data_IF_558664316451
#
_entry.id   IF_558664316451
#
_cell.length_a   1.000
_cell.length_b   1.000
_cell.length_c   1.000
_cell.angle_alpha   90.00
_cell.angle_beta   90.00
_cell.angle_gamma   90.00
#
_symmetry.space_group_name_H-M   'P 1'
#
loop_
_entity.id
_entity.type
_entity.pdbx_description
1 polymer ?
#
# COMPACT_ATOMS: atom_id res chain seq x y z
N UNK A 1 -30.19 11.73 -10.34
CA UNK A 1 -29.05 12.16 -11.44
C UNK A 1 -27.39 10.90 -11.09
N UNK A 2 -26.67 11.28 -11.50
CA UNK A 2 -25.49 9.99 -12.03
C UNK A 2 -24.72 11.32 -10.98
N UNK A 3 -23.72 9.53 -9.96
CA UNK A 3 -22.83 10.87 -9.01
C UNK A 3 -21.56 11.46 -9.57
N UNK A 4 -20.85 10.93 -11.10
CA UNK A 4 -20.08 11.18 -11.67
C UNK A 4 -20.39 12.70 -12.64
N UNK A 5 -21.74 13.18 -12.82
CA UNK A 5 -22.10 13.47 -13.95
C UNK A 5 -22.37 14.94 -14.14
N UNK A 6 -21.24 15.23 -12.85
CA UNK A 6 -21.44 17.04 -12.39
C UNK A 6 -20.36 18.11 -13.34
N UNK A 7 -19.93 17.38 -14.62
CA UNK A 7 -19.30 18.05 -15.39
C UNK A 7 -17.63 17.72 -14.79
N UNK A 8 -17.71 17.30 -14.01
CA UNK A 8 -15.82 16.77 -13.76
C UNK A 8 -15.50 15.88 -14.37
N UNK A 9 -14.38 16.07 -14.86
CA UNK A 9 -13.21 15.15 -15.22
C UNK A 9 -12.49 14.99 -14.97
N UNK A 10 -12.32 13.71 -14.16
CA UNK A 10 -11.07 12.41 -13.51
C UNK A 10 -10.03 12.61 -14.52
N UNK A 11 -8.94 12.95 -13.51
CA UNK A 11 -7.84 12.80 -14.34
C UNK A 11 -6.86 11.42 -14.14
N UNK A 12 -5.82 11.79 -15.14
CA UNK A 12 -4.71 11.09 -14.84
C UNK A 12 -3.69 11.62 -15.53
N UNK A 13 -3.02 11.44 -15.36
CA UNK A 13 -0.96 12.20 -16.13
C UNK A 13 -0.46 11.55 -17.06
N UNK A 14 -0.31 10.58 -17.16
CA UNK A 14 0.60 9.51 -17.67
C UNK A 14 -0.06 7.90 -17.74
N UNK A 15 -0.23 7.18 -18.50
CA UNK A 15 -0.37 5.80 -18.72
C UNK A 15 0.50 5.09 -19.62
N UNK A 16 0.67 3.97 -19.19
CA UNK A 16 1.91 3.00 -19.31
C UNK A 16 1.59 1.68 -19.96
N UNK A 17 1.53 0.97 -20.82
CA UNK A 17 1.38 -0.23 -20.85
C UNK A 17 3.04 -0.86 -21.25
N UNK A 18 3.22 -2.01 -20.14
CA UNK A 18 4.56 -2.90 -20.12
C UNK A 18 4.97 -3.38 -21.61
N UNK A 19 5.67 -3.02 -22.08
CA UNK A 19 6.09 -4.10 -23.38
C UNK A 19 6.45 -5.19 -23.17
N UNK A 20 7.01 -5.67 -21.97
CA UNK A 20 7.64 -6.43 -21.42
C UNK A 20 6.85 -7.17 -20.29
N UNK A 21 5.77 -7.42 -20.00
CA UNK A 21 4.66 -8.02 -19.38
C UNK A 21 5.04 -9.10 -19.35
N UNK A 22 5.09 -10.17 -18.88
CA UNK A 22 5.47 -11.30 -18.36
C UNK A 22 4.78 -11.77 -17.47
N UNK A 23 3.99 -12.41 -16.84
CA UNK A 23 3.53 -13.24 -15.20
C UNK A 23 3.70 -14.04 -15.34
N UNK A 24 5.03 -14.27 -14.99
CA UNK A 24 5.53 -16.11 -14.46
C UNK A 24 5.41 -15.96 -13.36
N UNK A 25 4.74 -17.10 -12.44
CA UNK A 25 4.63 -17.45 -10.86
C UNK A 25 5.95 -17.72 -10.90
N UNK A 26 6.20 -18.88 -11.49
CA UNK A 26 8.05 -19.20 -10.94
C UNK A 26 8.55 -18.03 -10.31
N UNK A 27 8.77 -17.14 -11.37
CA UNK A 27 10.18 -16.35 -11.26
C UNK A 27 9.25 -15.43 -9.73
N UNK A 28 7.98 -15.07 -10.26
CA UNK A 28 7.70 -14.43 -8.94
C UNK A 28 8.11 -14.91 -7.69
N UNK A 29 7.23 -15.87 -7.51
CA UNK A 29 7.59 -16.88 -5.91
C UNK A 29 8.81 -17.70 -5.79
N UNK A 30 10.39 -17.10 -6.52
CA UNK A 30 11.36 -17.42 -6.38
C UNK A 30 11.50 -15.95 -5.71
N UNK A 31 11.09 -14.80 -5.56
CA UNK A 31 11.53 -13.27 -5.08
C UNK A 31 10.64 -13.15 -3.56
N UNK A 32 9.65 -14.09 -3.53
CA UNK A 32 8.90 -14.60 -2.23
C UNK A 32 8.18 -16.08 -2.58
N UNK A 33 8.71 -16.45 -1.58
CA UNK A 33 8.50 -18.07 -1.43
C UNK A 33 6.96 -18.76 -1.09
N UNK A 34 6.28 -19.56 -1.76
CA UNK A 34 5.31 -19.80 -0.64
C UNK A 34 5.35 -20.08 0.58
N UNK A 35 6.47 -20.72 1.10
CA UNK A 35 6.60 -21.38 2.54
C UNK A 35 6.67 -19.49 3.24
N UNK A 36 7.27 -18.31 2.42
CA UNK A 36 7.48 -16.97 3.49
C UNK A 36 5.72 -16.72 3.31
N UNK A 37 5.17 -16.60 2.66
CA UNK A 37 3.45 -16.10 2.54
C UNK A 37 2.51 -17.35 3.53
N UNK A 38 3.11 -18.54 3.71
CA UNK A 38 2.22 -19.55 4.35
C UNK A 38 2.75 -19.41 5.74
N UNK A 39 4.22 -19.16 5.90
CA UNK A 39 4.40 -18.70 7.44
C UNK A 39 3.69 -17.42 7.68
N UNK A 40 3.24 -16.49 7.03
CA UNK A 40 3.13 -14.96 7.29
C UNK A 40 1.89 -15.65 7.36
N UNK A 41 1.12 -16.31 6.68
CA UNK A 41 -0.33 -16.22 7.24
C UNK A 41 -0.63 -16.70 8.39
N UNK A 42 -0.22 -18.45 8.26
CA UNK A 42 0.00 -18.80 9.72
C UNK A 42 0.40 -18.21 11.11
N UNK A 43 1.07 -17.38 11.21
CA UNK A 43 1.42 -16.77 11.68
C UNK A 43 0.32 -15.19 12.47
N UNK A 44 0.11 -14.23 11.28
CA UNK A 44 -0.83 -12.99 11.72
C UNK A 44 -2.42 -13.96 12.26
N UNK A 45 -2.35 -15.17 11.33
CA UNK A 45 -4.02 -15.31 11.71
C UNK A 45 -3.69 -15.91 12.93
N UNK A 46 -3.04 -16.11 13.75
CA UNK A 46 -3.29 -16.28 15.42
C UNK A 46 -3.05 -15.33 16.41
N UNK A 47 -2.87 -13.82 15.63
CA UNK A 47 -2.75 -12.84 16.25
C UNK A 47 -4.13 -12.37 17.33
N UNK A 48 -3.74 -11.89 18.54
CA UNK A 48 -4.74 -11.49 19.33
C UNK A 48 -5.52 -9.83 18.74
N UNK A 49 -6.80 -10.14 18.21
CA UNK A 49 -7.63 -9.53 17.54
C UNK A 49 -7.61 -9.56 15.72
N UNK A 50 -7.23 -10.45 15.53
CA UNK A 50 -6.88 -10.71 13.80
C UNK A 50 -8.41 -11.38 13.73
N UNK A 51 -8.50 -10.49 12.38
CA UNK A 51 -9.97 -10.76 11.66
C UNK A 51 -9.88 -10.36 10.24
N UNK A 52 -10.03 -11.10 9.30
CA UNK A 52 -10.34 -10.53 7.74
C UNK A 52 -10.67 -9.27 7.68
N UNK A 53 -10.03 -8.04 6.91
CA UNK A 53 -10.86 -6.84 6.49
C UNK A 53 -11.78 -7.22 5.74
N UNK A 54 -13.15 -6.37 6.07
CA UNK A 54 -14.25 -6.34 4.98
C UNK A 54 -13.64 -5.98 3.22
N UNK A 55 -14.32 -6.61 2.63
CA UNK A 55 -14.21 -6.70 1.30
C UNK A 55 -15.68 -6.28 0.73
N UNK A 56 -15.58 -4.87 0.73
CA UNK A 56 -16.79 -4.16 0.03
C UNK A 56 -17.31 -3.82 -0.97
N UNK A 57 -18.37 -4.29 -1.63
CA UNK A 57 -18.74 -3.74 -3.26
C UNK A 57 -18.97 -2.72 -3.25
N UNK A 58 -18.53 -2.16 -4.14
CA UNK A 58 -19.13 -0.46 -4.59
C UNK A 58 -19.96 -0.32 -5.70
N UNK A 59 -21.24 -1.14 -5.17
CA UNK A 59 -21.87 -1.41 -6.21
C UNK A 59 -22.52 -0.46 -6.75
N UNK A 60 -22.88 1.09 -6.57
CA UNK A 60 -23.43 2.27 -7.26
C UNK A 60 -22.21 2.46 -7.94
N UNK A 61 -21.07 2.31 -7.78
CA UNK A 61 -19.89 2.72 -8.78
C UNK A 61 -20.01 2.02 -9.71
N UNK A 62 -20.44 0.72 -10.02
CA UNK A 62 -19.69 -0.32 -10.55
C UNK A 62 -21.20 -0.31 -11.54
N UNK A 63 -22.41 0.10 -10.94
CA UNK A 63 -23.65 0.49 -11.83
C UNK A 63 -23.57 1.79 -13.01
N UNK A 64 -22.78 3.01 -12.55
CA UNK A 64 -22.19 4.19 -12.73
C UNK A 64 -21.70 3.95 -14.19
N UNK A 65 -20.44 3.19 -14.06
CA UNK A 65 -18.99 3.14 -14.54
C UNK A 65 -19.69 1.69 -16.01
N UNK A 66 -20.55 1.23 -15.80
CA UNK A 66 -20.96 -0.07 -16.66
C UNK A 66 -20.16 -1.10 -16.31
N UNK A 67 -19.53 -1.53 -15.26
CA UNK A 67 -18.37 -2.97 -14.46
C UNK A 67 -19.34 -3.57 -14.03
N UNK A 68 -19.13 -5.07 -14.05
CA UNK A 68 -19.85 -6.08 -13.11
C UNK A 68 -19.60 -5.94 -11.72
N UNK A 69 -18.86 -5.85 -11.75
CA UNK A 69 -18.30 -5.19 -9.70
C UNK A 69 -16.94 -4.95 -9.75
N UNK A 70 -17.28 -3.96 -8.62
CA UNK A 70 -15.72 -3.48 -8.35
C UNK A 70 -15.85 -3.74 -6.58
N UNK A 71 -14.63 -4.66 -6.18
CA UNK A 71 -14.13 -4.59 -4.89
C UNK A 71 -13.37 -4.15 -4.57
N UNK A 72 -13.68 -3.63 -2.77
CA UNK A 72 -12.59 -2.08 -2.46
C UNK A 72 -12.40 -3.35 -1.11
N UNK A 73 -11.15 -3.84 -1.28
CA UNK A 73 -10.59 -4.32 0.61
C UNK A 73 -10.63 -3.34 1.46
N UNK A 74 -11.44 -3.22 2.47
CA UNK A 74 -10.78 -1.72 3.42
C UNK A 74 -10.25 -2.42 4.68
N UNK A 75 -9.04 -1.83 4.54
CA UNK A 75 -7.49 -2.16 5.52
C UNK A 75 -7.78 -1.19 6.52
N UNK A 76 -8.83 0.21 6.61
CA UNK A 76 -9.23 0.66 7.80
C UNK A 76 -9.66 0.11 8.89
N UNK A 77 -9.73 -0.88 8.75
CA UNK A 77 -10.35 -2.16 10.39
C UNK A 77 -9.13 -2.75 10.85
N UNK A 78 -8.09 -2.98 9.87
CA UNK A 78 -6.72 -3.82 10.09
C UNK A 78 -6.17 -3.04 11.85
N UNK A 79 -6.20 -4.61 12.56
CA UNK A 79 -6.34 -4.08 14.15
C UNK A 79 -6.01 -2.83 14.88
N UNK A 80 -7.11 -1.96 14.43
CA UNK A 80 -7.10 -0.69 14.70
C UNK A 80 -5.68 0.23 14.60
N UNK A 81 -5.23 -0.30 13.93
CA UNK A 81 -4.05 0.51 12.97
C UNK A 81 -4.50 1.71 12.25
N UNK A 82 -5.51 0.97 11.83
CA UNK A 82 -6.50 1.45 10.50
C UNK A 82 -5.18 1.76 8.91
N UNK A 83 -4.67 0.38 9.10
CA UNK A 83 -3.72 0.37 7.82
C UNK A 83 -3.10 -0.64 7.77
N UNK A 84 -3.28 -0.88 6.21
CA UNK A 84 -2.24 -2.88 6.25
C UNK A 84 -0.92 -2.73 6.22
N UNK A 85 -0.52 -1.72 6.70
CA UNK A 85 1.10 -1.56 7.14
C UNK A 85 1.56 -2.49 8.72
N UNK A 86 0.17 -2.12 9.05
CA UNK A 86 0.13 -3.26 10.72
C UNK A 86 0.48 -4.86 9.92
N UNK A 87 0.31 -5.30 9.33
CA UNK A 87 0.48 -6.24 8.63
C UNK A 87 1.82 -6.76 8.50
N UNK A 88 2.88 -6.03 7.79
CA UNK A 88 4.12 -6.44 7.84
C UNK A 88 4.95 -5.94 8.45
N UNK A 89 4.80 -4.35 9.28
CA UNK A 89 5.52 -4.25 9.93
C UNK A 89 5.75 -5.28 11.10
N UNK A 90 5.08 -5.38 11.88
CA UNK A 90 4.60 -6.14 13.29
C UNK A 90 5.44 -7.60 12.57
N UNK A 91 4.88 -8.12 11.85
CA UNK A 91 5.38 -9.61 11.12
C UNK A 91 6.77 -9.49 11.29
N UNK A 92 7.35 -8.55 10.41
CA UNK A 92 8.81 -8.51 10.44
C UNK A 92 9.70 -8.30 11.43
N UNK A 93 8.81 -7.51 12.93
CA UNK A 93 9.51 -7.63 13.91
C UNK A 93 9.76 -8.96 14.73
N UNK A 94 8.36 -9.82 14.49
CA UNK A 94 8.14 -11.13 14.67
C UNK A 94 9.27 -11.77 14.88
N UNK A 95 9.42 -11.73 12.89
CA UNK A 95 10.10 -13.03 12.62
C UNK A 95 12.06 -12.62 12.64
N UNK A 96 12.32 -11.19 13.15
CA UNK A 96 13.64 -10.63 13.35
C UNK A 96 14.14 -11.08 14.30
N UNK A 97 13.04 -10.74 16.01
CA UNK A 97 13.20 -11.26 16.94
C UNK A 97 12.98 -12.81 16.94
N UNK A 98 12.56 -13.82 16.74
CA UNK A 98 12.77 -15.28 17.02
C UNK A 98 12.59 -15.62 18.91
N UNK A 99 11.37 -14.59 19.27
CA UNK A 99 10.94 -14.73 20.60
C UNK A 99 12.32 -14.32 21.57
N UNK A 100 13.42 -13.88 21.13
CA UNK A 100 14.41 -12.98 21.85
C UNK A 100 13.54 -11.72 22.60
N UNK A 101 13.62 -11.48 23.33
CA UNK A 101 12.90 -9.88 24.24
C UNK A 101 13.88 -9.18 24.71
N UNK A 102 15.64 -9.48 24.57
CA UNK A 102 16.44 -8.58 25.04
C UNK A 102 16.89 -7.67 23.57
N UNK A 103 16.16 -8.17 22.08
CA UNK A 103 16.40 -7.30 20.95
C UNK A 103 15.47 -5.90 21.25
N UNK A 104 16.31 -4.78 21.08
CA UNK A 104 15.75 -3.29 20.71
C UNK A 104 15.07 -3.63 18.97
N UNK A 105 14.09 -2.61 18.66
CA UNK A 105 13.88 -2.87 17.38
C UNK A 105 14.04 -1.70 16.94
N UNK A 106 14.53 -0.82 15.96
CA UNK A 106 14.51 0.73 15.65
C UNK A 106 14.39 0.28 14.02
N UNK A 107 13.58 1.98 13.73
CA UNK A 107 13.10 2.21 12.56
C UNK A 107 12.59 3.35 12.27
N UNK A 108 13.16 4.06 11.01
CA UNK A 108 12.94 5.62 10.57
C UNK A 108 11.61 5.77 9.84
N UNK A 109 10.75 6.60 10.18
CA UNK A 109 9.42 6.49 9.38
C UNK A 109 8.46 7.19 10.01
N UNK A 110 7.82 8.63 9.38
CA UNK A 110 6.98 9.25 10.22
C UNK A 110 5.62 9.20 10.16
N UNK A 111 5.07 7.70 9.05
CA UNK A 111 3.66 6.96 8.94
C UNK A 111 3.18 6.08 9.67
N UNK A 112 2.56 5.02 8.71
CA UNK A 112 2.06 3.21 9.10
C UNK A 112 2.96 2.47 9.15
N UNK A 113 4.43 2.58 8.80
CA UNK A 113 4.99 1.69 8.94
C UNK A 113 5.58 1.54 10.59
N UNK A 114 6.01 2.69 10.77
CA UNK A 114 6.33 3.25 12.30
C UNK A 114 5.08 2.75 13.06
N UNK A 115 4.28 2.94 13.41
CA UNK A 115 2.73 2.67 14.02
C UNK A 115 3.01 0.90 14.01
N UNK A 116 3.21 0.12 12.97
CA UNK A 116 3.39 -1.37 12.53
C UNK A 116 4.28 -1.85 13.53
N UNK A 117 5.96 -1.33 13.50
CA UNK A 117 6.44 -1.53 14.07
C UNK A 117 6.25 -1.73 15.34
N UNK A 118 6.18 -0.55 15.78
CA UNK A 118 5.29 -0.36 17.57
C UNK A 118 5.00 -0.77 18.07
N UNK A 119 3.63 -1.16 17.06
CA UNK A 119 2.42 -2.16 17.99
C UNK A 119 3.22 -3.46 17.63
N UNK A 120 4.03 -3.84 16.73
CA UNK A 120 4.89 -5.14 16.37
C UNK A 120 5.43 -5.58 17.92
N UNK A 121 6.07 -4.61 18.07
CA UNK A 121 7.24 -4.63 19.64
C UNK A 121 6.48 -4.80 20.77
N UNK A 122 5.30 -3.65 20.56
CA UNK A 122 4.78 -3.78 21.99
C UNK A 122 3.71 -4.94 22.08
N UNK A 123 3.41 -6.18 21.29
CA UNK A 123 3.17 -7.09 21.17
C UNK A 123 3.49 -8.37 21.84
N UNK A 124 5.35 -8.18 21.45
CA UNK A 124 6.28 -9.18 21.74
C UNK A 124 6.61 -8.67 23.56
N UNK A 125 6.20 -7.08 23.82
CA UNK A 125 7.02 -7.17 25.19
C UNK A 125 8.60 -6.33 24.33
N UNK A 126 8.81 -6.12 23.65
CA UNK A 126 10.23 -5.13 23.17
C UNK A 126 10.14 -4.01 23.16
N UNK A 127 11.29 -3.55 23.57
CA UNK A 127 11.63 -1.71 22.93
C UNK A 127 11.56 -1.37 21.76
N UNK A 128 11.05 -0.29 21.44
CA UNK A 128 11.14 0.31 20.32
C UNK A 128 11.24 1.56 19.61
N UNK A 129 12.81 1.93 19.24
CA UNK A 129 13.23 2.77 18.75
C UNK A 129 12.53 3.82 17.71
N UNK A 130 11.68 5.05 17.45
CA UNK A 130 11.26 5.51 15.98
C UNK A 130 11.86 6.56 15.47
N UNK A 131 12.81 6.84 14.60
CA UNK A 131 13.73 7.82 14.20
C UNK A 131 12.76 8.87 13.36
N UNK A 132 12.41 10.26 13.55
CA UNK A 132 11.41 11.08 12.77
C UNK A 132 12.10 12.33 12.25
N UNK A 133 11.85 12.91 11.03
CA UNK A 133 12.56 14.07 11.06
C UNK A 133 11.63 15.31 11.83
N UNK A 134 12.53 16.42 12.15
CA UNK A 134 11.77 17.30 12.38
C UNK A 134 10.74 18.12 12.32
N UNK A 135 10.38 17.60 10.99
CA UNK A 135 9.11 18.18 9.92
C UNK A 135 8.28 17.43 10.36
N UNK A 136 8.07 16.37 10.84
CA UNK A 136 7.25 15.32 11.57
C UNK A 136 6.18 16.13 12.43
N UNK A 137 5.00 16.41 12.38
CA UNK A 137 3.74 16.71 13.01
C UNK A 137 4.22 15.89 14.26
N UNK A 138 4.30 16.60 15.70
CA UNK A 138 4.15 15.95 17.35
C UNK A 138 3.30 14.86 17.29
N UNK A 139 1.31 15.38 16.50
CA UNK A 139 0.74 14.52 16.38
C UNK A 139 0.89 12.74 15.91
N UNK A 140 1.41 12.76 14.73
CA UNK A 140 2.12 11.98 14.17
C UNK A 140 3.29 10.85 15.28
N UNK A 141 4.14 11.78 16.15
CA UNK A 141 4.66 11.30 16.77
C UNK A 141 4.04 10.88 18.36
N UNK A 142 3.59 11.42 18.88
CA UNK A 142 2.58 10.81 19.25
C UNK A 142 1.50 9.33 19.15
N UNK A 143 1.14 9.68 17.77
CA UNK A 143 0.58 8.42 17.76
C UNK A 143 1.60 6.86 17.69
N UNK A 144 2.97 7.33 17.62
CA UNK A 144 3.48 6.06 17.86
C UNK A 144 4.04 6.09 19.51
N UNK A 145 4.43 6.91 19.92
CA UNK A 145 4.55 6.63 21.27
C UNK A 145 3.34 6.51 22.10
N UNK A 146 1.99 6.24 21.68
CA UNK A 146 0.97 5.71 22.29
C UNK A 146 0.84 3.77 22.39
N UNK A 147 1.65 3.80 21.17
CA UNK A 147 1.91 2.72 20.90
C UNK A 147 3.01 1.77 21.58
N UNK A 148 3.88 2.62 22.22
CA UNK A 148 5.04 2.06 23.60
C UNK A 148 6.54 2.54 22.61
N UNK A 149 6.51 3.28 21.88
CA UNK A 149 7.25 3.52 20.79
C UNK A 149 8.42 4.77 21.56
N UNK A 150 9.60 4.34 21.99
CA UNK A 150 10.90 5.72 22.24
C UNK A 150 10.71 6.76 20.94
N UNK A 151 10.09 8.25 20.69
CA UNK A 151 10.45 8.79 19.27
C UNK A 151 11.50 9.64 19.44
N UNK A 152 12.16 9.32 18.89
CA UNK A 152 13.66 10.54 18.60
C UNK A 152 13.58 11.17 17.37
N UNK A 153 12.81 12.29 17.65
CA UNK A 153 13.23 13.76 16.66
C UNK A 153 14.74 13.93 16.41
N UNK A 154 14.86 13.86 14.89
CA UNK A 154 16.51 14.30 14.21
C UNK A 154 15.69 15.32 13.51
N UNK A 155 16.78 16.16 14.06
CA UNK A 155 17.29 17.79 12.92
C UNK A 155 17.75 17.29 11.59
N UNK A 156 16.63 17.71 10.62
CA UNK A 156 16.80 17.56 8.99
C UNK A 156 15.52 17.09 8.49
N UNK A 157 15.97 16.30 7.35
CA UNK A 157 14.74 15.58 6.61
C UNK A 157 15.30 14.03 6.63
N UNK A 158 13.66 13.42 6.10
CA UNK A 158 13.65 12.13 6.47
C UNK A 158 14.98 11.24 6.08
N UNK A 159 15.81 11.56 5.10
CA UNK A 159 16.92 10.77 5.13
C UNK A 159 17.66 10.92 5.84
N UNK A 160 18.08 12.35 6.69
CA UNK A 160 18.83 12.32 8.05
C UNK A 160 18.28 11.54 9.34
N UNK A 161 17.00 11.65 9.41
CA UNK A 161 16.55 10.30 10.23
C UNK A 161 16.78 8.92 10.16
N UNK A 162 16.55 8.32 9.08
CA UNK A 162 17.00 7.08 8.49
C UNK A 162 18.70 6.98 8.77
N UNK A 163 19.78 7.58 8.21
CA UNK A 163 21.12 8.30 8.70
C UNK A 163 21.46 7.59 10.12
N UNK A 164 20.51 8.36 11.03
CA UNK A 164 20.61 8.67 12.58
C UNK A 164 20.31 7.13 13.13
N UNK A 165 18.97 6.65 12.82
CA UNK A 165 18.73 5.29 13.06
C UNK A 165 19.71 4.50 12.36
N UNK A 166 20.49 3.93 11.56
CA UNK A 166 21.27 3.09 11.01
C UNK A 166 22.56 3.14 12.22
N UNK A 167 23.03 4.21 12.26
CA UNK A 167 24.02 4.81 13.25
C UNK A 167 23.73 4.46 14.69
N UNK A 168 22.72 4.83 15.12
CA UNK A 168 22.22 4.52 16.53
C UNK A 168 21.99 3.01 16.66
N UNK A 169 20.98 2.23 15.52
CA UNK A 169 21.54 0.75 15.56
C UNK A 169 22.46 0.05 15.61
N UNK A 170 23.45 0.30 14.80
CA UNK A 170 25.24 -0.10 14.50
C UNK A 170 25.62 -0.10 15.57
N UNK A 171 25.64 1.23 16.40
CA UNK A 171 26.31 1.30 18.02
C UNK A 171 25.96 1.13 19.17
N UNK A 172 24.66 0.54 19.28
CA UNK A 172 23.87 0.02 20.37
C UNK A 172 23.04 -1.66 19.85
N UNK A 173 23.62 -2.28 18.78
CA UNK A 173 23.18 -3.66 18.30
C UNK A 173 21.71 -3.77 18.19
N UNK A 174 21.17 -2.76 17.51
CA UNK A 174 19.46 -2.82 17.48
C UNK A 174 19.05 -3.46 16.36
N UNK A 175 18.18 -4.08 16.24
CA UNK A 175 17.82 -4.33 14.80
C UNK A 175 16.67 -3.73 13.87
N UNK A 176 17.43 -2.90 13.11
CA UNK A 176 16.13 -2.17 12.27
C UNK A 176 15.48 -3.14 11.40
N UNK A 177 14.36 -2.27 11.46
CA UNK A 177 12.85 -2.87 10.64
C UNK A 177 12.06 -1.78 9.44
N UNK A 178 13.13 -1.40 8.05
CA UNK A 178 12.90 -0.94 7.43
C UNK A 178 11.78 -1.86 6.36
N UNK A 179 10.93 -0.60 6.08
CA UNK A 179 10.11 -1.48 4.83
C UNK A 179 10.67 -1.47 3.29
N UNK A 180 11.63 -0.64 3.28
CA UNK A 180 12.54 -0.46 1.32
C UNK A 180 13.92 -1.33 1.83
N UNK A 181 14.06 -1.95 0.82
CA UNK A 181 15.50 -2.82 0.84
C UNK A 181 16.42 -2.18 0.01
N UNK A 182 17.73 -2.40 0.51
CA UNK A 182 18.71 -2.29 -0.54
C UNK A 182 19.88 -3.42 -0.53
N UNK A 183 21.09 -3.13 -1.11
CA UNK A 183 22.20 -4.33 -1.61
C UNK A 183 22.00 -5.11 -0.40
N UNK A 184 22.32 -4.72 1.01
CA UNK A 184 22.92 -5.95 2.00
C UNK A 184 21.36 -5.88 2.54
N UNK A 185 20.40 -5.53 2.69
CA UNK A 185 19.45 -5.63 3.56
C UNK A 185 17.82 -5.85 2.77
N UNK A 186 18.30 -7.17 2.59
CA UNK A 186 16.55 -7.84 1.85
C UNK A 186 15.88 -8.59 2.40
N UNK A 187 16.05 -9.25 3.47
CA UNK A 187 15.46 -10.37 4.65
C UNK A 187 14.26 -9.70 5.02
N UNK A 188 14.55 -8.09 5.82
CA UNK A 188 12.95 -7.65 6.75
C UNK A 188 12.33 -6.85 5.77
N UNK A 189 12.55 -6.22 4.60
CA UNK A 189 11.80 -5.49 3.70
C UNK A 189 10.34 -7.07 2.62
N UNK A 190 11.40 -8.25 2.73
CA UNK A 190 10.64 -9.71 2.34
C UNK A 190 9.95 -10.19 3.50
N UNK A 191 10.31 -9.90 4.69
CA UNK A 191 9.37 -10.23 5.87
C UNK A 191 7.98 -9.40 5.61
N UNK A 192 8.55 -8.61 5.71
CA UNK A 192 7.15 -7.30 5.68
C UNK A 192 6.48 -7.60 4.47
N UNK A 193 6.88 -7.37 3.18
CA UNK A 193 6.33 -8.30 1.95
C UNK A 193 5.25 -9.42 2.06
N UNK A 194 5.90 -10.53 2.75
CA UNK A 194 5.34 -11.81 2.93
C UNK A 194 4.20 -11.78 4.11
N UNK A 195 3.98 -10.13 4.92
CA UNK A 195 2.99 -10.10 6.07
C UNK A 195 1.57 -9.71 5.31
N UNK A 196 1.79 -8.65 4.02
CA UNK A 196 1.04 -7.83 3.53
C UNK A 196 0.22 -8.64 2.65
N UNK A 197 1.11 -10.11 2.18
CA UNK A 197 -0.33 -11.44 1.42
C UNK A 197 -1.47 -11.66 1.73
N UNK A 198 -1.15 -11.19 2.96
CA UNK A 198 -2.26 -12.17 3.93
C UNK A 198 -3.92 -11.06 3.48
N UNK A 199 -3.71 -9.98 2.99
CA UNK A 199 -4.73 -9.51 2.13
C UNK A 199 -4.82 -10.22 0.94
N UNK A 200 -4.14 -10.81 0.14
CA UNK A 200 -4.59 -11.79 -0.86
C UNK A 200 -5.24 -12.77 -0.80
N UNK A 201 -5.06 -13.23 0.57
CA UNK A 201 -5.36 -14.58 0.94
C UNK A 201 -7.04 -14.47 1.78
N UNK A 202 -7.41 -13.49 2.28
CA UNK A 202 -8.25 -12.92 2.92
C UNK A 202 -9.04 -12.70 1.50
N UNK A 203 -8.98 -12.05 0.91
CA UNK A 203 -9.47 -11.30 -0.07
C UNK A 203 -10.14 -12.73 -1.28
N UNK A 204 -9.22 -13.62 -1.51
CA UNK A 204 -9.71 -15.18 -1.84
C UNK A 204 -11.02 -15.59 -1.50
N UNK A 205 -10.36 -15.73 -0.26
CA UNK A 205 -11.89 -16.45 0.65
C UNK A 205 -13.23 -15.83 0.66
N UNK A 206 -12.94 -14.11 0.59
CA UNK A 206 -14.20 -13.71 0.48
C UNK A 206 -14.73 -13.58 -0.96
N UNK A 207 -13.91 -13.66 -2.14
CA UNK A 207 -14.77 -13.32 -2.86
C UNK A 207 -15.91 -14.57 -3.82
N UNK A 208 -15.70 -15.97 -3.15
CA UNK A 208 -16.62 -16.78 -3.32
C UNK A 208 -16.54 -17.53 -5.03
N UNK A 209 -15.31 -18.04 -5.31
CA UNK A 209 -15.16 -18.26 -6.68
C UNK A 209 -15.38 -17.19 -7.78
N UNK A 210 -16.03 -15.79 -7.68
CA UNK A 210 -15.69 -14.94 -8.41
C UNK A 210 -14.20 -14.64 -9.42
N UNK A 211 -14.37 -14.58 -10.54
CA UNK A 211 -12.45 -14.39 -11.19
C UNK A 211 -12.97 -12.67 -11.10
N UNK A 212 -11.45 -12.43 -10.44
CA UNK A 212 -10.74 -11.14 -10.35
C UNK A 212 -10.23 -10.93 -11.57
N UNK A 213 -10.81 -9.68 -12.40
CA UNK A 213 -10.34 -9.64 -14.54
C UNK A 213 -9.48 -8.35 -13.78
N UNK A 214 -9.33 -7.44 -13.14
CA UNK A 214 -8.52 -6.98 -12.92
C UNK A 214 -8.04 -6.10 -11.45
N UNK A 215 -6.98 -5.66 -11.20
CA UNK A 215 -6.25 -5.42 -9.83
C UNK A 215 -5.64 -3.90 -10.34
N UNK A 216 -6.19 -3.26 -9.08
CA UNK A 216 -5.52 -1.68 -9.03
C UNK A 216 -4.56 -1.53 -7.71
N UNK A 217 -3.50 -1.22 -7.73
CA UNK A 217 -2.65 -1.76 -7.09
C UNK A 217 -1.73 0.01 -6.41
N UNK A 218 -2.02 0.45 -5.52
CA UNK A 218 -0.67 1.78 -5.35
C UNK A 218 0.24 1.43 -5.13
N UNK A 219 1.37 2.23 -5.32
CA UNK A 219 2.82 1.69 -5.41
C UNK A 219 3.26 3.11 -5.10
N UNK A 220 3.89 3.18 -3.44
CA UNK A 220 5.53 4.51 -3.76
C UNK A 220 6.32 3.30 -3.91
N UNK A 221 7.29 2.27 -2.69
CA UNK A 221 7.96 1.95 -3.11
C UNK A 221 8.37 0.36 -4.19
N UNK A 222 6.91 0.08 -3.94
CA UNK A 222 6.61 -1.02 -4.69
C UNK A 222 6.18 -2.21 -3.97
N UNK A 223 6.44 -1.95 -2.63
CA UNK A 223 6.06 -3.16 -1.25
C UNK A 223 4.85 -4.18 -1.13
N UNK A 224 3.65 -3.19 -1.19
CA UNK A 224 2.52 -3.70 -0.90
C UNK A 224 2.12 -4.51 -2.47
N UNK A 225 2.35 -3.44 -3.79
CA UNK A 225 1.61 -4.26 -4.60
C UNK A 225 2.67 -5.19 -5.40
N UNK A 226 4.15 -5.78 -4.28
CA UNK A 226 4.76 -6.81 -5.21
C UNK A 226 4.13 -7.65 -4.06
N UNK A 227 3.80 -7.69 -3.07
CA UNK A 227 3.25 -8.76 -2.50
C UNK A 227 1.91 -8.91 -2.66
N UNK A 228 0.98 -7.91 -3.00
CA UNK A 228 -0.43 -8.88 -3.80
C UNK A 228 -0.47 -9.36 -5.23
N UNK A 229 0.84 -9.01 -6.01
CA UNK A 229 1.14 -10.31 -7.10
C UNK A 229 1.85 -11.52 -7.09
N UNK A 230 2.48 -11.25 -5.79
CA UNK A 230 2.54 -12.60 -5.25
C UNK A 230 1.86 -13.59 -4.48
N UNK A 231 0.95 -12.89 -4.24
CA UNK A 231 -0.23 -13.77 -3.56
C UNK A 231 -1.18 -14.03 -5.11
N UNK A 232 -1.31 -13.36 -5.56
CA UNK A 232 -2.20 -13.58 -6.83
C UNK A 232 -1.52 -14.91 -7.77
N UNK A 233 -0.58 -14.87 -7.68
CA UNK A 233 0.51 -15.87 -7.99
C UNK A 233 0.44 -17.46 -7.67
N UNK A 234 0.60 -17.11 -6.28
CA UNK A 234 0.08 -18.41 -5.54
C UNK A 234 -1.36 -18.60 -5.12
N UNK A 235 -2.31 -17.93 -5.17
CA UNK A 235 -3.98 -18.09 -4.96
C UNK A 235 -4.48 -17.94 -5.89
N UNK A 236 -3.89 -17.42 -7.07
CA UNK A 236 -5.09 -17.53 -8.11
C UNK A 236 -4.84 -18.28 -9.32
N UNK A 237 -5.63 -18.84 -9.83
CA UNK A 237 -5.51 -19.75 -11.38
C UNK A 237 -5.74 -18.73 -12.30
N UNK A 238 -6.66 -17.50 -11.80
CA UNK A 238 -6.43 -16.63 -13.24
C UNK A 238 -5.89 -15.33 -13.09
N UNK A 239 -5.19 -15.29 -13.85
CA UNK A 239 -4.14 -13.84 -14.10
C UNK A 239 -4.89 -12.83 -13.89
N UNK A 240 -5.17 -11.90 -13.07
CA UNK A 240 -6.03 -10.26 -13.50
C UNK A 240 -5.58 -9.26 -14.14
N UNK A 241 -5.35 -8.50 -14.63
CA UNK A 241 -4.70 -7.47 -15.61
C UNK A 241 -4.35 -6.23 -14.71
N UNK A 242 -2.68 -6.81 -13.98
CA UNK A 242 -1.99 -5.93 -13.11
C UNK A 242 -1.60 -4.70 -13.16
N UNK A 243 -2.26 -3.47 -12.24
CA UNK A 243 -2.42 -2.05 -13.11
C UNK A 243 -1.46 -1.64 -12.08
N UNK A 244 -0.65 -0.89 -11.65
CA UNK A 244 0.16 -0.09 -10.58
C UNK A 244 -0.51 1.49 -10.88
N UNK A 245 -1.05 2.43 -9.86
CA UNK A 245 -1.03 3.10 -9.71
C UNK A 245 -0.11 4.36 -8.94
N UNK A 246 0.29 5.83 -9.47
CA UNK A 246 0.98 6.47 -8.19
C UNK A 246 0.86 7.50 -8.51
N UNK A 247 1.58 8.45 -8.14
CA UNK A 247 1.28 10.09 -7.94
C UNK A 247 2.09 10.11 -8.97
N UNK A 248 1.75 11.03 -9.85
CA UNK A 248 2.68 12.29 -10.97
C UNK A 248 3.90 12.41 -10.29
N UNK A 249 4.13 13.16 -8.89
CA UNK A 249 5.55 13.62 -9.00
C UNK A 249 6.11 12.90 -8.35
N UNK A 250 5.91 11.32 -7.79
CA UNK A 250 6.55 10.75 -7.30
C UNK A 250 6.45 8.92 -8.09
N UNK A 251 6.28 8.79 -9.46
CA UNK A 251 5.89 7.99 -10.36
C UNK A 251 7.39 7.25 -10.46
N UNK A 252 7.93 6.03 -9.92
CA UNK A 252 9.20 5.43 -9.95
C UNK A 252 8.77 4.61 -10.50
N UNK A 253 7.71 3.57 -9.88
CA UNK A 253 7.63 2.74 -10.97
C UNK A 253 6.86 2.56 -12.09
N UNK A 254 6.52 2.96 -12.54
CA UNK A 254 6.18 3.49 -14.23
C UNK A 254 7.15 4.07 -14.90
N UNK A 255 8.57 4.77 -14.45
CA UNK A 255 9.78 5.34 -14.75
C UNK A 255 10.10 3.81 -15.25
N UNK A 256 10.54 3.32 -13.95
CA UNK A 256 11.20 2.33 -13.91
C UNK A 256 10.94 0.97 -14.70
N UNK A 257 9.40 1.06 -14.97
CA UNK A 257 8.77 -0.10 -16.24
C UNK A 257 9.52 0.50 -16.91
N UNK A 258 9.19 1.91 -17.82
CA UNK A 258 9.48 2.25 -19.11
C UNK A 258 10.99 2.04 -19.62
N UNK A 259 11.55 2.37 -18.76
CA UNK A 259 13.34 1.87 -18.89
C UNK A 259 13.61 0.64 -18.37
N UNK A 260 12.82 -0.24 -17.86
CA UNK A 260 13.06 -1.62 -17.31
C UNK A 260 14.26 -2.09 -16.52
N UNK A 261 14.95 -0.27 -15.98
CA UNK A 261 15.82 -0.98 -14.21
C UNK A 261 15.35 0.45 -13.65
N UNK A 262 15.47 0.15 -12.44
CA UNK A 262 15.12 1.08 -11.23
C UNK A 262 15.93 2.78 -11.79
N UNK A 263 14.64 3.26 -11.64
CA UNK A 263 15.01 5.40 -11.69
C UNK A 263 14.70 5.62 -10.70
N UNK A 264 15.41 6.67 -10.55
CA UNK A 264 15.11 7.26 -9.39
C UNK A 264 14.80 8.76 -9.54
N UNK A 265 13.56 9.10 -9.06
CA UNK A 265 12.85 10.12 -9.37
C UNK A 265 13.45 11.90 -8.22
N UNK A 266 13.23 12.61 -8.57
CA UNK A 266 13.53 13.57 -7.99
C UNK A 266 12.41 14.71 -7.73
N UNK A 267 11.78 14.29 -6.46
CA UNK A 267 10.63 14.38 -6.00
C UNK A 267 10.75 16.05 -5.37
N UNK A 268 10.15 17.17 -6.16
CA UNK A 268 10.19 18.45 -5.98
C UNK A 268 9.14 19.25 -5.18
N UNK A 269 7.89 18.17 -5.12
CA UNK A 269 6.83 18.57 -4.11
C UNK A 269 5.97 16.95 -3.88
N UNK A 270 6.11 17.11 -2.85
CA UNK A 270 5.78 15.80 -1.66
C UNK A 270 3.89 16.13 -2.44
N UNK A 271 3.37 14.70 -2.91
CA UNK A 271 1.81 14.57 -3.03
C UNK A 271 1.09 14.72 -1.69
N UNK A 272 -0.20 14.61 -1.90
CA UNK A 272 -1.31 14.14 -0.96
C UNK A 272 -1.29 12.80 -0.52
N UNK A 273 -0.84 11.84 -1.18
CA UNK A 273 -0.76 10.63 -1.57
C UNK A 273 0.50 10.15 -0.54
N UNK A 274 0.97 10.99 0.74
CA UNK A 274 2.33 10.85 1.42
C UNK A 274 2.97 9.74 1.35
N UNK A 275 2.16 8.11 1.50
CA UNK A 275 2.55 7.23 1.92
C UNK A 275 3.09 6.34 0.33
N UNK A 276 2.52 6.92 -0.55
CA UNK A 276 3.01 6.82 -1.87
C UNK A 276 3.81 7.68 -2.84
N UNK A 277 4.40 8.82 -1.92
CA UNK A 277 5.76 9.17 -2.41
C UNK A 277 6.89 9.18 -1.91
N UNK A 278 7.57 8.20 -2.98
CA UNK A 278 8.58 8.12 -3.09
C UNK A 278 9.59 7.78 -4.37
N UNK A 279 10.96 8.05 -4.13
CA UNK A 279 11.46 8.41 -5.57
C UNK A 279 12.14 7.36 -5.79
N UNK A 280 12.15 6.40 -5.57
CA UNK A 280 12.97 5.03 -5.74
C UNK A 280 12.09 3.81 -5.57
N UNK A 281 11.72 2.82 -6.46
CA UNK A 281 11.51 1.40 -6.33
C UNK A 281 12.44 -0.01 -5.32
N UNK A 282 11.73 -0.43 -4.73
CA UNK A 282 12.61 -0.87 -3.37
C UNK A 282 13.01 -2.38 -4.41
N UNK A 283 14.40 -2.81 -3.52
CA UNK A 283 15.30 -4.19 -4.87
C UNK A 283 14.13 -5.05 -4.40
N UNK A 284 13.50 -5.58 -3.85
CA UNK A 284 12.75 -7.04 -3.53
C UNK A 284 11.63 -6.91 -4.69
N UNK A 285 10.47 -5.62 -4.07
CA UNK A 285 9.22 -5.19 -5.25
C UNK A 285 9.87 -5.61 -6.39
N UNK A 286 10.78 -4.58 -6.85
CA UNK A 286 11.06 -4.78 -8.48
C UNK A 286 11.46 -5.76 -8.88
N UNK A 287 11.94 -6.95 -8.31
CA UNK A 287 12.43 -8.68 -9.01
C UNK A 287 10.57 -9.26 -9.36
N UNK A 288 9.70 -8.82 -8.82
CA UNK A 288 8.19 -8.78 -9.22
C UNK A 288 7.52 -7.80 -10.29
N UNK A 289 7.48 -6.76 -9.59
CA UNK A 289 7.05 -5.64 -10.90
C UNK A 289 7.68 -5.54 -12.26
N UNK A 290 8.59 -5.51 -12.44
CA UNK A 290 9.26 -5.59 -13.48
C UNK A 290 8.50 -6.08 -14.82
N UNK A 291 8.32 -7.09 -14.53
CA UNK A 291 7.23 -7.95 -15.91
C UNK A 291 5.75 -8.14 -15.27
N UNK A 292 5.47 -8.07 -14.17
CA UNK A 292 4.09 -8.78 -13.71
C UNK A 292 2.96 -7.30 -13.45
N UNK A 293 3.57 -6.12 -13.58
CA UNK A 293 2.76 -5.42 -13.73
C UNK A 293 2.54 -4.66 -15.41
N UNK A 294 1.39 -5.08 -15.46
CA UNK A 294 0.55 -4.93 -16.97
C UNK A 294 0.52 -3.26 -17.42
N UNK A 295 0.11 -2.75 -16.28
CA UNK A 295 -0.09 -1.22 -17.01
C UNK A 295 0.28 -0.28 -16.05
N UNK A 296 0.56 0.62 -15.67
CA UNK A 296 0.91 1.91 -14.75
C UNK A 296 0.06 3.00 -15.48
N UNK A 297 -0.13 3.79 -14.25
CA UNK A 297 -1.01 4.95 -14.45
C UNK A 297 -0.39 5.88 -13.11
N UNK A 298 -0.17 7.07 -13.43
CA UNK A 298 -0.11 8.37 -12.83
C UNK A 298 -1.05 9.67 -12.73
N UNK A 299 -1.29 9.72 -11.28
CA UNK A 299 -2.53 10.55 -11.03
C UNK A 299 -1.52 12.24 -10.16
N UNK A 300 -2.56 13.22 -10.54
CA UNK A 300 -2.18 14.13 -9.73
C UNK A 300 -3.03 14.23 -8.86
N UNK A 301 -2.73 15.38 -7.82
CA UNK A 301 -3.56 15.04 -6.09
C UNK A 301 -4.87 15.45 -6.28
N UNK A 302 -5.51 16.18 -7.52
CA UNK A 302 -6.24 16.66 -7.41
C UNK A 302 -8.38 16.61 -7.26
N UNK A 303 -8.15 15.13 -7.08
CA UNK A 303 -9.16 14.08 -6.97
C UNK A 303 -9.09 13.23 -5.70
N UNK A 304 -7.84 13.40 -4.98
CA UNK A 304 -7.69 12.91 -3.92
C UNK A 304 -9.27 13.01 -2.54
N UNK A 305 -8.86 14.21 -2.19
CA UNK A 305 -10.24 14.98 -1.56
C UNK A 305 -12.05 15.07 -2.05
N UNK A 306 -12.17 14.74 -3.22
CA UNK A 306 -13.11 14.61 -3.82
C UNK A 306 -13.76 13.12 -3.60
N UNK A 307 -12.98 12.44 -3.97
CA UNK A 307 -12.69 10.86 -3.72
C UNK A 307 -12.89 10.03 -2.27
N UNK A 308 -12.26 10.63 -1.12
CA UNK A 308 -12.38 10.29 0.15
C UNK A 308 -13.77 10.80 0.78
N UNK A 309 -14.42 11.74 0.07
CA UNK A 309 -15.67 12.68 0.20
C UNK A 309 -17.01 11.70 0.05
N UNK A 310 -16.34 11.17 -1.37
CA UNK A 310 -17.59 10.01 -2.17
C UNK A 310 -17.72 8.72 -1.40
N UNK A 311 -16.49 8.69 -0.94
CA UNK A 311 -16.65 7.21 -0.45
C UNK A 311 -17.23 7.38 1.29
N UNK A 312 -16.84 8.50 2.15
CA UNK A 312 -17.24 8.49 3.15
C UNK A 312 -18.62 9.06 3.41
N UNK A 313 -19.28 9.58 2.46
CA UNK A 313 -21.12 10.20 2.22
C UNK A 313 -21.70 8.41 1.61
N UNK A 314 -21.19 7.46 1.31
CA UNK A 314 -22.09 6.28 0.81
C UNK A 314 -22.66 6.56 -0.87
N UNK A 315 -21.80 7.28 -1.41
CA UNK A 315 -21.91 7.96 -2.67
C UNK A 315 -21.53 6.39 -3.30
N UNK A 316 -20.39 5.82 -3.77
CA UNK A 316 -19.76 4.74 -4.65
C UNK A 316 -21.03 2.90 -4.00
N UNK A 317 -20.81 2.91 -2.56
CA UNK A 317 -21.23 1.88 -1.90
C UNK A 317 -22.66 2.16 -0.93
N UNK A 318 -22.84 1.01 -0.54
CA UNK A 318 -24.17 1.52 0.42
C UNK A 318 -23.84 1.09 2.13
N UNK A 319 -22.54 1.40 2.22
CA UNK A 319 -22.21 1.81 3.41
C UNK A 319 -21.46 2.71 3.39
N UNK A 320 -20.75 3.64 4.58
CA UNK A 320 -19.65 4.85 4.01
C UNK A 320 -18.37 4.18 4.49
N UNK A 321 -17.32 4.47 4.23
CA UNK A 321 -16.18 4.10 3.71
C UNK A 321 -15.17 4.85 4.23
N UNK A 322 -14.21 5.02 5.82
CA UNK A 322 -13.59 5.84 5.67
C UNK A 322 -12.02 5.90 5.13
N UNK A 323 -11.45 6.15 3.85
CA UNK A 323 -10.75 5.77 3.32
C UNK A 323 -9.54 7.28 3.44
N UNK A 324 -8.62 6.57 3.79
CA UNK A 324 -7.19 7.93 3.53
C UNK A 324 -7.00 8.76 2.21
N UNK A 325 -5.94 9.20 2.53
CA UNK A 325 -5.76 9.67 1.09
C UNK A 325 -4.70 9.23 0.08
N UNK A 326 -3.79 7.94 0.85
CA UNK A 326 -3.08 6.85 -0.17
C UNK A 326 -4.44 5.78 -0.38
N UNK A 327 -5.85 5.21 -0.29
CA UNK A 327 -6.43 4.75 -0.50
C UNK A 327 -7.70 5.14 -1.91
N UNK A 328 -7.59 6.24 -1.93
CA UNK A 328 -8.32 7.23 -3.12
C UNK A 328 -7.95 6.50 -4.53
N UNK A 329 -6.61 6.63 -4.39
CA UNK A 329 -5.96 6.54 -6.10
C UNK A 329 -6.27 5.30 -6.79
N UNK A 330 -6.76 4.27 -6.29
CA UNK A 330 -7.39 3.29 -7.31
C UNK A 330 -8.55 3.16 -7.58
N UNK A 331 -9.61 4.05 -6.80
CA UNK A 331 -10.88 4.24 -7.02
C UNK A 331 -10.75 5.38 -8.35
N UNK A 332 -9.97 6.38 -8.19
CA UNK A 332 -9.66 7.56 -8.86
C UNK A 332 -9.18 7.08 -10.35
N UNK A 333 -8.51 5.89 -10.45
CA UNK A 333 -7.76 5.43 -11.77
C UNK A 333 -9.15 4.86 -12.28
N UNK A 334 -9.54 3.77 -11.93
CA UNK A 334 -10.42 3.31 -12.62
C UNK A 334 -11.56 4.29 -13.15
N UNK A 335 -12.00 5.29 -12.20
CA UNK A 335 -13.32 6.52 -12.31
C UNK A 335 -12.61 6.89 -14.20
N UNK A 336 -11.32 7.40 -13.62
CA UNK A 336 -10.61 7.83 -15.06
C UNK A 336 -10.70 7.25 -16.33
N UNK A 337 -10.39 6.00 -16.01
CA UNK A 337 -9.57 4.59 -17.46
C UNK A 337 -11.29 4.23 -17.81
N UNK A 338 -12.49 4.65 -17.50
CA UNK A 338 -14.12 4.27 -17.48
C UNK A 338 -14.50 5.64 -18.26
N UNK A 339 -13.81 6.52 -18.36
CA UNK A 339 -14.41 8.17 -18.89
C UNK A 339 -13.48 8.19 -20.20
N UNK A 340 -11.80 7.90 -20.37
CA UNK A 340 -11.16 7.98 -21.18
C UNK A 340 -11.60 6.81 -21.87
N UNK A 341 -12.00 6.85 -23.00
CA UNK A 341 -12.55 5.62 -23.91
C UNK A 341 -10.99 4.96 -24.45
N UNK A 342 -9.57 5.50 -24.80
CA UNK A 342 -8.73 5.02 -25.44
C UNK A 342 -8.30 4.14 -23.96
N UNK A 343 -8.19 4.37 -23.23
CA UNK A 343 -7.33 3.97 -21.74
C UNK A 343 -8.76 2.80 -21.02
N UNK A 344 -9.74 2.88 -21.64
CA UNK A 344 -10.85 2.04 -21.15
C UNK A 344 -10.99 0.64 -21.70
N UNK A 345 -10.36 0.97 -23.72
CA UNK A 345 -10.10 -0.03 -24.77
C UNK A 345 -8.51 -0.53 -24.29
N UNK A 346 -7.86 -0.10 -23.67
CA UNK A 346 -6.16 -0.50 -23.66
C UNK A 346 -6.65 -1.29 -22.30
N UNK A 347 -6.70 -0.93 -21.27
CA UNK A 347 -7.56 -1.54 -20.19
C UNK A 347 -8.43 -2.83 -20.09
N UNK A 348 -9.12 -2.73 -21.76
CA UNK A 348 -10.45 -3.81 -22.27
C UNK A 348 -11.24 -4.05 -20.71
N UNK A 349 -11.44 -2.75 -19.61
CA UNK A 349 -12.48 -2.70 -19.28
C UNK A 349 -14.10 -2.54 -19.94
N UNK A 350 -14.68 -3.48 -19.12
CA UNK A 350 -16.19 -3.93 -19.78
C UNK A 350 -16.93 -3.96 -18.52
N UNK A 351 -18.40 -4.53 -19.31
CA UNK A 351 -19.93 -4.88 -18.21
C UNK A 351 -19.44 -6.40 -17.67
N UNK A 352 -18.30 -6.95 -18.10
CA UNK A 352 -17.90 -8.25 -17.72
C UNK A 352 -16.74 -8.65 -16.21
N UNK A 353 -16.34 -6.93 -16.44
CA UNK A 353 -15.35 -6.93 -15.98
C UNK A 353 -15.35 -6.66 -14.33
N UNK A 354 -14.25 -7.49 -13.38
CA UNK A 354 -14.94 -7.90 -11.83
C UNK A 354 -13.04 -7.07 -11.10
N UNK A 355 -13.15 -5.62 -10.66
CA UNK A 355 -12.05 -4.76 -10.80
C UNK A 355 -11.90 -5.04 -8.86
N UNK A 356 -10.32 -5.52 -8.56
CA UNK A 356 -10.20 -5.14 -7.08
C UNK A 356 -9.06 -4.07 -6.96
N UNK A 357 -9.66 -3.00 -6.11
CA UNK A 357 -9.07 -1.79 -5.57
C UNK A 357 -8.82 -2.63 -4.22
N UNK A 358 -7.95 -1.52 -3.53
CA UNK A 358 -6.93 -1.76 -2.17
C UNK A 358 -7.58 -0.52 -1.50
N UNK A 359 -8.21 -0.05 -0.22
CA UNK A 359 -8.35 0.70 0.43
C UNK A 359 -7.30 0.84 1.75
N UNK A 360 -5.73 1.53 1.27
CA UNK A 360 -4.83 1.17 2.16
C UNK A 360 -5.03 1.17 3.27
N UNK A 361 -5.54 2.37 3.99
CA UNK A 361 -5.68 2.59 5.27
C UNK A 361 -7.04 3.46 5.18
N UNK A 362 -7.60 4.05 6.61
CA UNK A 362 -8.24 5.04 6.80
C UNK A 362 -7.65 6.42 7.65
N UNK A 363 -8.27 6.94 7.97
CA UNK A 363 -8.31 8.23 8.58
C UNK A 363 -7.18 8.12 10.21
N UNK A 364 -5.67 7.64 9.35
CA UNK A 364 -4.90 7.40 10.19
C UNK A 364 -3.98 8.63 11.10
N UNK A 365 -4.49 9.98 10.03
CA UNK A 365 -4.52 11.64 10.48
C UNK A 365 -5.66 12.12 10.61
N UNK A 366 -6.25 11.72 11.97
CA UNK A 366 -7.87 12.57 11.39
C UNK A 366 -8.09 13.79 11.50
N UNK A 367 -6.84 15.00 11.84
CA UNK A 367 -6.80 15.95 11.62
C UNK A 367 -6.86 16.64 9.79
N UNK A 368 -6.44 15.73 9.04
CA UNK A 368 -6.10 16.11 7.60
C UNK A 368 -7.04 15.24 6.96
N UNK A 369 -7.44 14.27 7.13
CA UNK A 369 -8.69 13.50 6.92
C UNK A 369 -9.83 14.28 6.99
N UNK A 370 -10.15 15.32 8.35
CA UNK A 370 -11.33 16.38 7.84
C UNK A 370 -10.69 17.29 7.20
N UNK A 371 -9.93 17.52 7.41
CA UNK A 371 -9.11 18.82 6.40
C UNK A 371 -9.51 18.79 4.73
N UNK A 372 -8.96 17.30 4.54
CA UNK A 372 -9.59 17.11 3.17
C UNK A 372 -11.01 17.00 3.09
N UNK A 373 -12.01 16.24 3.75
CA UNK A 373 -12.92 15.87 3.63
C UNK A 373 -13.91 17.22 3.30
N UNK A 374 -13.85 18.17 4.13
CA UNK A 374 -14.56 19.53 4.12
C UNK A 374 -13.87 20.24 3.08
N UNK A 375 -13.11 20.60 2.27
CA UNK A 375 -12.66 21.15 1.32
C UNK A 375 -13.70 21.31 0.20
N UNK A 376 -14.66 22.32 -0.15
CA UNK A 376 -15.38 22.71 -1.10
C UNK A 376 -15.02 22.06 -2.39
#
# INVERSE_FOLDING_TARGET
MTILSNGHQWKFSEFLNNKNYSFDKQQILNSLSEKEIDDAYSSISKWNGYAPTPLISLNKLSKELNLKNIYYKDESKRFNLKSFKALGGAYAVEKITKGNKDIVVATATAGNHGRSVAWGARRLGLNCKIFISEFVSDARGQAMADLGADVIKVKGNYEKSLIECIKQSTENNWQIVQDVAWRDYIQVPTYTMAGYTVMMKEIVDQIHNEKISHIILQAGVGGMAGAMIAGIAKYLNNIPSTIVVEPDSAACVLESIKTGKIEKIDIKKESLMGGMSCGEVSLVPWKILKNSVKHCISLPDDDIAKTMKLLGNSSFSDQPIIAGENSAPGVISLIASCEDQNLKQSLRLDQNSNVLVIGCEGDTDKAMYQKLINQN
#
